data_IF_046776385715
#
_entry.id   IF_046776385715
#
_cell.length_a   1.000
_cell.length_b   1.000
_cell.length_c   1.000
_cell.angle_alpha   90.00
_cell.angle_beta   90.00
_cell.angle_gamma   90.00
#
_symmetry.space_group_name_H-M   'P 1'
#
loop_
_entity.id
_entity.type
_entity.pdbx_description
1 polymer ?
#
# COMPACT_ATOMS: atom_id res chain seq x y z
N UNK A 1 -8.85 -10.08 -12.49
CA UNK A 1 -7.91 -10.91 -13.50
C UNK A 1 -6.62 -11.43 -12.19
N UNK A 2 -5.84 -12.91 -12.42
CA UNK A 2 -5.13 -13.01 -11.83
C UNK A 2 -3.91 -12.79 -11.69
N UNK A 3 -3.46 -11.76 -10.63
CA UNK A 3 -2.25 -11.39 -10.26
C UNK A 3 -1.00 -12.41 -10.75
N UNK A 4 -0.18 -12.34 -11.73
CA UNK A 4 1.11 -13.15 -11.94
C UNK A 4 2.00 -12.62 -11.29
N UNK A 5 2.78 -13.96 -10.40
CA UNK A 5 3.89 -13.60 -9.66
C UNK A 5 5.25 -14.33 -10.56
N UNK A 6 6.11 -13.75 -10.61
CA UNK A 6 7.68 -14.39 -10.60
C UNK A 6 8.82 -13.93 -9.89
N UNK A 7 9.41 -15.25 -9.73
CA UNK A 7 10.54 -14.80 -9.03
C UNK A 7 12.27 -15.48 -9.64
N UNK A 8 13.40 -14.56 -9.45
CA UNK A 8 14.36 -15.29 -9.34
C UNK A 8 15.34 -15.65 -8.39
N UNK A 9 14.83 -16.97 -8.48
CA UNK A 9 15.08 -17.33 -6.81
C UNK A 9 16.18 -19.03 -7.33
N UNK A 10 17.12 -18.99 -6.32
CA UNK A 10 18.00 -20.69 -6.29
C UNK A 10 17.37 -20.93 -5.16
N UNK A 11 16.29 -22.06 -5.40
CA UNK A 11 16.07 -22.77 -3.89
C UNK A 11 16.56 -23.89 -3.26
N UNK A 12 17.57 -23.98 -3.55
CA UNK A 12 18.69 -25.11 -3.21
C UNK A 12 19.53 -24.71 -2.49
N UNK A 13 19.30 -25.62 -1.23
CA UNK A 13 20.73 -25.37 0.07
C UNK A 13 22.28 -25.99 -0.60
N UNK A 14 23.05 -24.94 -0.54
CA UNK A 14 24.72 -24.87 -0.95
C UNK A 14 24.24 -24.97 -2.26
N UNK A 15 23.25 -24.00 -3.07
CA UNK A 15 23.25 -23.84 -4.44
C UNK A 15 24.15 -22.87 -5.14
N UNK A 16 24.85 -23.32 -6.50
CA UNK A 16 25.82 -21.95 -7.00
C UNK A 16 25.04 -20.80 -7.12
N UNK A 17 26.11 -19.82 -6.42
CA UNK A 17 25.27 -18.48 -5.99
C UNK A 17 25.27 -17.93 -7.76
N UNK A 18 26.28 -18.17 -8.32
CA UNK A 18 26.13 -17.69 -9.57
C UNK A 18 24.56 -18.27 -10.52
N UNK A 19 24.03 -19.15 -10.16
CA UNK A 19 22.50 -19.48 -10.72
C UNK A 19 21.44 -19.05 -9.96
N UNK A 20 20.46 -18.54 -10.72
CA UNK A 20 19.41 -18.45 -10.61
C UNK A 20 18.57 -18.76 -11.76
N UNK A 21 17.09 -19.22 -10.77
CA UNK A 21 16.25 -19.67 -11.90
C UNK A 21 14.46 -18.55 -11.65
N UNK A 22 14.00 -18.36 -12.64
CA UNK A 22 12.87 -17.84 -12.81
C UNK A 22 11.46 -19.13 -12.46
N UNK A 23 10.97 -18.62 -11.51
CA UNK A 23 9.51 -19.91 -10.91
C UNK A 23 9.05 -18.46 -10.52
N UNK A 24 7.44 -19.51 -10.00
CA UNK A 24 6.20 -18.54 -9.46
C UNK A 24 6.40 -18.74 -8.00
N UNK A 25 5.83 -17.33 -6.93
CA UNK A 25 5.74 -17.64 -5.85
C UNK A 25 5.44 -18.53 -5.00
N UNK A 26 4.41 -19.37 -5.89
CA UNK A 26 4.83 -21.00 -4.73
C UNK A 26 6.08 -21.94 -5.00
N UNK A 27 7.08 -21.23 -5.09
CA UNK A 27 8.48 -21.88 -5.46
C UNK A 27 9.19 -21.45 -3.69
N UNK A 28 8.66 -20.30 -3.81
CA UNK A 28 9.68 -19.25 -2.42
C UNK A 28 8.96 -20.00 -1.31
N UNK A 29 7.27 -20.27 -1.68
CA UNK A 29 6.54 -20.53 -0.30
C UNK A 29 7.19 -22.13 0.02
N UNK A 30 7.34 -23.02 -0.54
CA UNK A 30 7.60 -24.36 -0.08
C UNK A 30 9.19 -24.34 0.62
N UNK A 31 9.86 -23.50 -0.49
CA UNK A 31 11.49 -23.61 0.34
C UNK A 31 11.02 -23.30 1.77
N UNK A 32 10.72 -21.74 1.94
CA UNK A 32 10.49 -20.91 3.44
C UNK A 32 9.71 -21.92 4.14
N UNK A 33 8.26 -22.42 3.86
CA UNK A 33 7.60 -23.51 4.43
C UNK A 33 8.46 -24.90 4.87
N UNK A 34 9.66 -24.89 4.68
CA UNK A 34 10.60 -26.43 4.79
C UNK A 34 10.57 -26.24 6.54
N UNK A 35 10.89 -27.68 6.67
CA UNK A 35 11.20 -27.92 8.13
C UNK A 35 12.48 -27.52 7.96
N UNK A 36 13.38 -28.04 7.13
CA UNK A 36 14.76 -28.08 6.93
C UNK A 36 15.61 -26.52 6.93
N UNK A 37 14.60 -25.64 6.21
CA UNK A 37 15.02 -24.34 6.39
C UNK A 37 14.80 -23.20 7.46
N UNK A 38 13.84 -24.04 8.31
CA UNK A 38 13.07 -23.89 9.52
C UNK A 38 14.49 -24.05 10.45
N UNK A 39 14.83 -25.48 11.00
CA UNK A 39 16.23 -25.85 11.99
C UNK A 39 17.32 -25.17 10.94
N UNK A 40 17.67 -24.49 10.56
CA UNK A 40 18.78 -24.12 9.86
C UNK A 40 18.77 -22.71 10.65
N UNK A 41 17.75 -21.95 10.37
CA UNK A 41 17.48 -20.52 11.04
C UNK A 41 17.61 -20.35 12.27
N UNK A 42 16.50 -21.50 12.82
CA UNK A 42 17.05 -21.83 14.53
C UNK A 42 18.41 -21.79 14.91
N UNK A 43 18.88 -22.89 13.91
CA UNK A 43 20.72 -23.08 14.38
C UNK A 43 21.73 -21.76 14.29
N UNK A 44 21.05 -21.09 13.19
CA UNK A 44 21.73 -20.03 12.72
C UNK A 44 21.96 -18.97 13.75
N UNK A 45 20.43 -18.87 14.32
CA UNK A 45 20.17 -18.04 15.51
C UNK A 45 20.69 -18.47 16.67
N UNK A 46 21.13 -19.83 17.48
CA UNK A 46 21.81 -20.27 18.45
C UNK A 46 20.50 -21.20 19.24
N UNK A 47 19.65 -21.00 18.81
CA UNK A 47 17.90 -21.34 19.15
C UNK A 47 18.06 -23.23 19.39
N UNK A 48 18.70 -23.53 18.40
CA UNK A 48 19.41 -25.41 18.35
C UNK A 48 20.96 -25.16 18.02
N UNK A 49 21.43 -26.33 19.02
CA UNK A 49 22.80 -26.76 18.72
C UNK A 49 23.14 -27.34 17.38
N UNK A 50 24.02 -27.12 16.64
CA UNK A 50 24.64 -27.42 15.53
C UNK A 50 25.81 -28.74 15.77
N UNK A 51 24.95 -30.01 14.72
CA UNK A 51 25.18 -31.12 14.81
C UNK A 51 26.91 -31.36 14.47
N UNK A 52 27.70 -31.79 15.59
CA UNK A 52 29.07 -31.83 15.45
C UNK A 52 29.86 -31.02 15.95
N UNK A 53 29.36 -29.49 16.22
CA UNK A 53 29.76 -28.14 17.17
C UNK A 53 29.89 -28.17 18.43
N UNK A 54 30.86 -28.15 19.03
CA UNK A 54 31.23 -28.05 20.56
C UNK A 54 31.11 -26.65 20.71
N UNK A 55 29.26 -26.43 21.82
CA UNK A 55 29.00 -25.28 22.32
C UNK A 55 29.54 -24.73 22.91
N UNK A 56 30.65 -25.04 24.21
CA UNK A 56 31.82 -24.07 24.45
C UNK A 56 32.84 -23.34 24.04
N UNK A 57 32.52 -23.80 22.54
CA UNK A 57 33.78 -23.20 21.85
C UNK A 57 32.75 -22.16 21.18
N UNK A 58 33.10 -21.07 21.35
CA UNK A 58 32.39 -19.72 20.55
C UNK A 58 33.10 -19.65 19.02
N UNK A 59 34.19 -19.78 19.03
CA UNK A 59 34.82 -19.63 17.66
C UNK A 59 33.98 -20.45 16.50
N UNK A 60 34.26 -21.96 16.84
CA UNK A 60 33.45 -23.17 16.67
C UNK A 60 32.40 -22.92 15.73
N UNK A 61 31.43 -22.04 16.79
CA UNK A 61 30.26 -22.22 17.04
C UNK A 61 29.80 -21.28 15.93
N UNK A 62 30.10 -20.03 15.98
CA UNK A 62 30.42 -18.82 14.83
C UNK A 62 30.55 -19.11 13.07
N UNK A 63 31.55 -20.08 13.45
CA UNK A 63 32.48 -20.73 12.34
C UNK A 63 31.08 -21.44 11.42
N UNK A 64 30.77 -22.81 12.44
CA UNK A 64 29.57 -22.84 12.06
C UNK A 64 28.18 -22.13 11.22
N UNK A 65 27.83 -21.47 12.29
CA UNK A 65 26.52 -20.07 11.95
C UNK A 65 26.57 -20.01 10.53
N UNK A 66 28.30 -19.32 10.64
CA UNK A 66 28.59 -18.35 8.67
C UNK A 66 28.40 -19.62 8.21
N UNK A 67 28.96 -20.61 7.85
CA UNK A 67 28.58 -21.76 7.29
C UNK A 67 27.51 -22.18 6.81
N UNK A 68 26.67 -22.30 7.97
CA UNK A 68 25.04 -22.88 7.86
C UNK A 68 24.35 -21.48 6.56
N UNK A 69 24.56 -20.01 7.21
CA UNK A 69 24.41 -18.91 6.61
C UNK A 69 24.80 -18.58 4.99
N UNK A 70 25.57 -19.25 4.75
CA UNK A 70 26.43 -19.56 3.45
C UNK A 70 25.46 -20.27 2.56
N UNK A 71 24.61 -21.38 3.33
CA UNK A 71 24.50 -22.81 2.84
C UNK A 71 22.92 -22.35 2.73
N UNK A 72 22.11 -21.25 2.73
CA UNK A 72 20.77 -21.11 2.80
C UNK A 72 20.66 -20.84 0.95
N UNK A 73 19.26 -21.11 0.54
CA UNK A 73 18.87 -20.60 -0.36
C UNK A 73 18.62 -19.02 -0.53
N UNK A 74 18.40 -18.79 -1.55
CA UNK A 74 18.31 -17.28 -1.82
C UNK A 74 17.49 -16.97 -3.12
N UNK A 75 16.94 -15.53 -3.62
CA UNK A 75 15.90 -14.80 -4.45
C UNK A 75 16.91 -13.59 -4.69
N UNK A 76 16.93 -13.27 -6.02
CA UNK A 76 17.02 -11.72 -6.33
C UNK A 76 15.52 -10.78 -6.20
N UNK A 77 15.64 -9.37 -5.65
CA UNK A 77 14.95 -8.95 -5.54
C UNK A 77 14.12 -7.98 -6.26
N UNK A 78 14.89 -7.44 -7.03
CA UNK A 78 15.46 -6.66 -8.47
C UNK A 78 14.16 -7.02 -9.54
N UNK A 79 14.74 -8.59 -10.09
CA UNK A 79 14.35 -9.11 -11.46
C UNK A 79 13.91 -10.37 -11.01
N UNK A 80 12.93 -10.43 -11.89
CA UNK A 80 11.99 -12.14 -11.86
C UNK A 80 12.89 -12.68 -13.13
N UNK A 81 13.81 -12.57 -14.00
CA UNK A 81 14.33 -13.50 -14.73
C UNK A 81 16.09 -13.10 -14.66
N UNK A 82 16.95 -13.97 -15.22
CA UNK A 82 18.01 -13.55 -15.89
C UNK A 82 18.57 -14.79 -17.10
N UNK A 83 19.22 -14.16 -17.77
CA UNK A 83 19.55 -14.49 -19.45
C UNK A 83 20.56 -16.34 -18.87
N UNK A 84 20.38 -17.22 -19.58
CA UNK A 84 21.07 -18.37 -19.27
C UNK A 84 20.85 -18.64 -17.45
N UNK A 85 19.83 -18.20 -16.86
CA UNK A 85 20.01 -18.57 -15.73
C UNK A 85 21.53 -18.18 -14.50
N UNK A 86 22.00 -16.84 -15.27
CA UNK A 86 23.38 -16.55 -14.22
C UNK A 86 22.95 -15.09 -13.61
N UNK A 87 23.18 -15.51 -12.48
CA UNK A 87 23.38 -14.36 -11.82
C UNK A 87 24.13 -13.15 -11.99
N UNK A 88 23.72 -11.82 -12.43
CA UNK A 88 25.26 -11.16 -13.22
C UNK A 88 24.48 -10.18 -13.86
N UNK A 89 25.28 -8.80 -13.88
CA UNK A 89 24.63 -7.32 -14.33
C UNK A 89 23.64 -7.88 -15.35
N UNK A 90 24.74 -8.15 -16.72
CA UNK A 90 25.57 -8.24 -17.83
C UNK A 90 23.94 -9.11 -18.32
N UNK A 91 22.99 -10.28 -17.56
CA UNK A 91 22.48 -11.43 -18.10
C UNK A 91 21.06 -10.93 -17.26
N UNK A 92 20.98 -10.04 -16.59
CA UNK A 92 19.64 -9.46 -15.78
C UNK A 92 18.85 -8.96 -17.07
N UNK A 93 17.99 -9.46 -16.97
CA UNK A 93 16.84 -9.07 -18.17
C UNK A 93 16.00 -7.69 -17.84
N UNK A 94 16.00 -6.69 -18.67
CA UNK A 94 15.39 -5.10 -18.70
C UNK A 94 13.86 -5.77 -18.24
N UNK A 95 13.37 -6.81 -19.45
CA UNK A 95 11.62 -6.99 -19.05
C UNK A 95 11.29 -7.48 -18.39
N UNK A 96 12.19 -8.28 -17.23
CA UNK A 96 11.67 -8.75 -16.03
C UNK A 96 11.96 -8.03 -14.73
N UNK A 97 12.27 -6.50 -15.32
CA UNK A 97 12.02 -5.62 -14.00
C UNK A 97 10.94 -5.71 -12.94
N UNK A 98 11.24 -5.90 -12.10
CA UNK A 98 9.60 -6.13 -10.90
C UNK A 98 9.41 -4.98 -10.53
N UNK A 99 9.79 -3.45 -10.31
CA UNK A 99 10.19 -2.36 -9.70
C UNK A 99 9.85 -2.20 -8.51
N UNK A 100 10.65 -2.96 -7.84
CA UNK A 100 10.76 -3.31 -6.14
C UNK A 100 12.18 -3.24 -6.00
N UNK A 101 12.17 -2.99 -4.87
CA UNK A 101 13.52 -3.25 -3.88
C UNK A 101 13.57 -4.05 -2.23
N UNK A 102 14.82 -3.85 -2.08
CA UNK A 102 14.81 -4.65 -0.78
C UNK A 102 15.78 -3.50 0.42
N UNK A 103 15.08 -3.22 0.96
CA UNK A 103 15.96 -2.12 2.31
C UNK A 103 16.82 -3.19 3.06
N UNK A 104 17.79 -3.51 3.23
CA UNK A 104 18.74 -4.50 4.50
C UNK A 104 18.91 -3.41 5.54
N UNK A 105 18.46 -3.70 6.59
CA UNK A 105 18.62 -2.62 7.77
C UNK A 105 19.29 -3.96 8.53
N UNK A 106 20.41 -3.56 8.76
CA UNK A 106 21.90 -4.04 8.73
C UNK A 106 21.89 -4.37 10.16
N UNK A 107 21.37 -3.13 11.20
CA UNK A 107 21.59 -3.23 12.88
C UNK A 107 20.22 -3.81 13.45
N UNK A 108 20.19 -4.64 14.67
CA UNK A 108 19.22 -4.90 15.39
C UNK A 108 18.92 -3.71 16.09
N UNK A 109 19.23 -3.06 16.49
CA UNK A 109 18.74 -2.01 17.38
C UNK A 109 17.63 -1.02 16.78
N UNK A 110 18.05 -0.88 15.16
CA UNK A 110 16.60 0.06 14.17
C UNK A 110 15.87 -0.82 14.11
N UNK A 111 15.40 -2.37 14.02
CA UNK A 111 14.99 -3.33 13.44
C UNK A 111 13.38 -2.80 14.16
N UNK A 112 12.83 -2.59 15.54
CA UNK A 112 11.59 -2.52 15.52
C UNK A 112 11.14 -1.22 15.22
N UNK A 113 11.99 -0.01 15.27
CA UNK A 113 11.60 1.22 15.02
C UNK A 113 11.53 1.43 13.89
N UNK A 114 12.34 0.63 12.37
CA UNK A 114 12.33 0.33 11.18
C UNK A 114 10.61 -0.27 10.55
N UNK A 115 10.36 -1.47 12.00
CA UNK A 115 9.19 -2.20 11.26
C UNK A 115 7.90 -0.72 11.49
N UNK A 116 8.20 -0.25 12.49
CA UNK A 116 6.53 1.00 12.75
C UNK A 116 7.17 2.33 11.67
N UNK A 117 8.02 2.98 11.50
CA UNK A 117 7.91 3.68 10.24
C UNK A 117 8.03 3.33 9.13
N UNK A 118 8.34 1.94 8.72
CA UNK A 118 8.13 1.69 7.43
C UNK A 118 6.63 0.92 7.28
N UNK A 119 5.86 0.84 8.11
CA UNK A 119 4.15 0.84 8.28
C UNK A 119 3.46 2.28 7.96
N UNK A 120 4.51 3.03 8.90
CA UNK A 120 3.25 4.13 9.16
C UNK A 120 3.69 5.24 7.38
N UNK A 121 4.91 5.09 6.97
CA UNK A 121 4.97 5.13 5.14
C UNK A 121 4.43 4.79 4.58
N UNK A 122 4.05 3.50 4.94
CA UNK A 122 2.84 2.77 3.65
C UNK A 122 1.25 3.31 3.87
N UNK A 123 1.38 4.07 5.33
CA UNK A 123 -0.16 4.55 5.77
C UNK A 123 0.13 6.31 5.46
N UNK A 124 1.37 6.76 4.76
CA UNK A 124 1.45 8.27 4.90
C UNK A 124 0.68 8.87 3.47
N UNK A 125 0.79 10.30 3.50
CA UNK A 125 0.51 10.79 2.09
C UNK A 125 1.75 11.18 1.17
N UNK A 126 2.56 10.87 1.73
CA UNK A 126 3.53 10.70 0.95
C UNK A 126 3.74 9.93 -0.18
N UNK A 127 4.93 9.77 -0.94
CA UNK A 127 5.45 9.28 -2.11
C UNK A 127 5.56 7.36 -1.63
N UNK A 128 5.74 7.34 -0.10
CA UNK A 128 5.75 5.77 0.33
C UNK A 128 4.75 5.43 0.46
N UNK A 129 3.11 6.13 0.22
CA UNK A 129 1.44 5.07 0.42
C UNK A 129 2.08 4.36 -0.53
N UNK A 130 1.31 2.83 0.42
CA UNK A 130 0.98 1.72 -0.88
C UNK A 130 2.59 0.63 -0.62
N UNK A 131 3.42 1.75 -0.53
CA UNK A 131 4.93 0.65 -1.23
C UNK A 131 5.37 -0.51 -0.67
N UNK A 132 5.27 -0.60 0.88
CA UNK A 132 5.34 -1.80 1.85
C UNK A 132 4.81 -2.97 0.98
N UNK A 133 5.89 -3.99 0.44
CA UNK A 133 5.53 -5.02 -0.21
C UNK A 133 6.07 -6.21 1.16
N UNK A 134 6.83 -6.39 1.78
CA UNK A 134 7.22 -7.49 2.82
C UNK A 134 7.92 -6.79 4.13
N UNK A 135 7.82 -7.70 4.70
CA UNK A 135 8.56 -7.13 6.16
C UNK A 135 8.93 -8.57 6.75
N UNK A 136 10.46 -9.18 6.39
CA UNK A 136 11.01 -10.36 6.96
C UNK A 136 11.92 -9.98 8.01
N UNK A 137 12.19 -11.16 9.04
CA UNK A 137 13.30 -11.35 9.79
C UNK A 137 14.59 -11.90 8.90
N UNK A 138 16.25 -11.52 8.92
CA UNK A 138 16.75 -11.97 8.69
C UNK A 138 17.00 -13.20 9.13
N UNK A 139 18.19 -14.38 8.89
CA UNK A 139 18.96 -14.93 9.41
C UNK A 139 19.75 -15.09 10.89
N UNK A 140 20.08 -13.93 10.92
CA UNK A 140 20.61 -12.97 12.14
C UNK A 140 19.86 -12.11 12.81
N UNK A 141 18.22 -12.44 12.40
CA UNK A 141 17.54 -11.35 13.47
C UNK A 141 17.47 -9.30 12.91
N UNK A 142 17.82 -9.88 11.72
CA UNK A 142 18.32 -8.29 11.44
C UNK A 142 16.71 -8.46 10.60
N UNK A 143 16.49 -7.55 9.06
CA UNK A 143 15.26 -6.94 8.65
C UNK A 143 15.19 -6.79 7.31
N UNK A 144 14.65 -7.28 6.72
CA UNK A 144 14.17 -7.07 4.90
C UNK A 144 12.97 -6.14 4.70
N UNK A 145 12.99 -5.32 4.06
CA UNK A 145 12.31 -4.42 4.29
C UNK A 145 11.77 -4.55 2.38
N UNK A 146 11.11 -5.14 1.87
CA UNK A 146 10.23 -4.75 0.41
C UNK A 146 9.73 -3.84 0.11
N UNK A 147 9.58 -3.02 -1.01
CA UNK A 147 8.76 -1.76 -1.32
C UNK A 147 9.05 -1.59 -2.61
N UNK A 148 7.51 -1.55 -2.99
CA UNK A 148 7.40 -0.97 -4.79
C UNK A 148 8.32 0.24 -4.30
N UNK A 149 8.80 0.45 -5.57
CA UNK A 149 9.86 2.25 -6.13
C UNK A 149 8.60 2.86 -6.61
N UNK A 150 8.92 4.53 -6.49
CA UNK A 150 8.12 5.46 -6.31
C UNK A 150 8.51 5.44 -8.25
N UNK A 151 7.75 5.93 -9.15
CA UNK A 151 6.93 5.81 -10.67
C UNK A 151 8.88 6.84 -10.85
N UNK A 152 9.91 6.59 -12.01
CA UNK A 152 10.95 7.30 -12.18
C UNK A 152 11.86 6.90 -11.26
N UNK A 153 12.07 6.65 -9.97
CA UNK A 153 13.09 6.33 -9.31
C UNK A 153 13.80 5.35 -9.40
N UNK A 154 15.22 5.18 -9.49
CA UNK A 154 15.99 4.47 -9.71
C UNK A 154 16.05 3.06 -8.08
N UNK A 155 16.85 2.23 -8.16
CA UNK A 155 17.25 1.67 -7.24
C UNK A 155 17.53 2.46 -5.86
N UNK A 156 18.89 3.05 -6.56
CA UNK A 156 19.93 3.89 -5.74
C UNK A 156 19.15 4.81 -5.02
N UNK A 157 18.11 5.67 -5.68
CA UNK A 157 17.46 6.81 -5.39
C UNK A 157 16.37 6.24 -4.46
N UNK A 158 15.81 5.27 -4.58
CA UNK A 158 14.71 4.74 -3.87
C UNK A 158 15.28 4.11 -2.74
N UNK A 159 16.47 4.06 -2.49
CA UNK A 159 17.20 3.05 -1.50
C UNK A 159 17.65 4.46 -0.41
N UNK A 160 18.27 5.39 -0.93
CA UNK A 160 18.44 6.19 -0.39
C UNK A 160 17.87 7.17 0.42
N UNK A 161 16.56 7.55 -0.43
CA UNK A 161 15.49 8.08 0.09
C UNK A 161 14.37 7.50 1.04
N UNK A 162 14.78 6.02 0.66
CA UNK A 162 13.77 5.58 1.30
C UNK A 162 14.24 4.86 3.37
N UNK A 163 15.81 4.79 3.15
CA UNK A 163 16.26 4.79 4.22
C UNK A 163 16.44 6.10 5.05
N UNK A 164 16.53 7.00 4.67
CA UNK A 164 16.46 8.68 5.17
C UNK A 164 15.28 8.59 5.96
N UNK A 165 14.05 8.17 4.89
CA UNK A 165 12.96 8.78 5.65
C UNK A 165 12.49 7.34 6.74
N UNK A 166 13.26 6.33 6.99
CA UNK A 166 13.20 4.94 7.77
C UNK A 166 13.97 5.67 9.10
N UNK A 167 15.38 6.68 8.54
CA UNK A 167 16.11 7.27 9.42
C UNK A 167 17.03 6.05 9.83
N UNK A 168 17.53 5.33 9.06
CA UNK A 168 18.02 3.82 9.34
C UNK A 168 19.35 4.31 8.24
N UNK A 169 20.71 3.68 8.41
CA UNK A 169 21.72 3.88 7.61
C UNK A 169 21.65 3.35 6.14
N UNK A 170 22.33 3.83 5.33
CA UNK A 170 22.07 3.60 3.61
C UNK A 170 23.33 2.39 3.58
N UNK A 171 22.98 1.41 2.81
CA UNK A 171 23.81 0.24 2.08
C UNK A 171 24.35 0.50 0.68
N UNK A 172 25.30 0.78 0.18
CA UNK A 172 25.47 0.94 -1.32
C UNK A 172 25.95 -0.40 -2.00
N UNK A 173 25.93 -1.57 -1.35
CA UNK A 173 25.55 -2.76 -1.53
C UNK A 173 24.40 -3.51 -2.03
N UNK A 174 23.06 -2.80 -2.02
CA UNK A 174 21.69 -2.84 -2.13
C UNK A 174 21.26 -2.85 -3.43
N UNK A 175 22.25 -2.21 -4.21
CA UNK A 175 21.53 -1.29 -5.98
C UNK A 175 21.78 -2.38 -6.95
N UNK A 176 22.64 -3.49 -6.72
CA UNK A 176 22.92 -4.07 -8.17
C UNK A 176 21.98 -5.04 -8.85
N UNK A 177 21.77 -5.50 -9.99
CA UNK A 177 20.82 -6.27 -10.42
C UNK A 177 20.74 -7.78 -9.79
N UNK A 178 21.95 -7.66 -9.15
CA UNK A 178 22.56 -9.45 -9.26
C UNK A 178 22.82 -9.44 -7.75
N UNK A 179 21.90 -8.30 -6.86
CA UNK A 179 21.90 -8.46 -5.17
C UNK A 179 20.80 -9.68 -4.82
N UNK A 180 21.27 -10.29 -4.01
CA UNK A 180 20.30 -11.44 -3.28
C UNK A 180 20.57 -11.58 -2.02
N UNK A 181 18.94 -11.89 -1.71
CA UNK A 181 18.64 -12.00 -0.33
C UNK A 181 18.55 -13.32 0.18
N UNK A 182 19.11 -13.99 1.29
CA UNK A 182 18.85 -15.20 1.57
C UNK A 182 17.47 -15.40 2.41
N UNK A 183 16.81 -16.76 1.74
CA UNK A 183 15.45 -17.24 2.16
C UNK A 183 15.77 -17.71 3.66
N UNK A 184 14.86 -17.53 4.70
CA UNK A 184 14.73 -17.62 5.80
C UNK A 184 13.00 -18.51 6.22
N UNK A 185 13.11 -18.82 7.48
CA UNK A 185 12.05 -19.84 7.78
C UNK A 185 10.25 -18.61 7.20
N UNK A 186 9.18 -19.29 7.43
CA UNK A 186 7.99 -18.99 7.23
C UNK A 186 7.86 -17.85 8.58
N UNK A 187 8.09 -18.04 9.61
CA UNK A 187 7.69 -17.73 11.39
C UNK A 187 8.92 -16.13 10.94
N UNK A 188 9.66 -16.35 10.01
CA UNK A 188 10.35 -14.89 10.06
C UNK A 188 9.71 -14.04 9.68
N UNK A 189 8.61 -14.49 8.62
CA UNK A 189 7.87 -13.61 7.43
C UNK A 189 6.69 -12.61 8.61
N UNK A 190 7.10 -11.27 8.44
CA UNK A 190 6.20 -10.50 9.68
C UNK A 190 4.56 -9.78 8.79
N UNK A 191 5.14 -9.86 7.42
CA UNK A 191 3.87 -9.02 6.44
C UNK A 191 4.11 -9.37 5.20
N UNK A 192 3.13 -9.66 4.32
CA UNK A 192 3.52 -9.89 2.67
C UNK A 192 2.16 -9.24 2.29
N UNK A 193 2.56 -8.79 1.23
CA UNK A 193 1.43 -7.92 0.51
C UNK A 193 1.22 -8.82 -1.21
N UNK A 194 -0.25 -8.53 -1.32
CA UNK A 194 -0.28 -9.73 -2.47
C UNK A 194 0.19 -9.34 -4.09
N UNK A 195 1.09 -8.13 -3.80
CA UNK A 195 1.70 -7.45 -5.07
C UNK A 195 3.68 -7.78 -5.19
N UNK A 196 3.84 -8.44 -3.97
CA UNK A 196 4.66 -9.32 -3.32
C UNK A 196 5.69 -10.16 -4.12
N UNK A 197 6.62 -9.61 -5.30
CA UNK A 197 7.07 -9.87 -6.30
C UNK A 197 6.08 -10.34 -7.84
N UNK A 198 5.05 -9.29 -7.23
CA UNK A 198 4.10 -9.82 -8.48
C UNK A 198 4.54 -8.39 -9.46
N UNK A 199 4.31 -9.53 -11.14
CA UNK A 199 4.36 -8.46 -12.09
C UNK A 199 2.92 -7.32 -12.35
N UNK A 200 4.06 -6.34 -12.80
CA UNK A 200 2.44 -5.13 -12.67
C UNK A 200 1.50 -5.72 -14.07
N UNK A 201 0.44 -4.37 -13.97
CA UNK A 201 -0.28 -4.34 -15.52
C UNK A 201 0.88 -3.59 -16.25
N UNK A 202 0.43 -4.34 -17.39
CA UNK A 202 1.20 -3.67 -18.66
C UNK A 202 1.37 -2.30 -18.97
N UNK A 203 0.16 -1.46 -18.92
CA UNK A 203 -0.06 -0.15 -18.39
C UNK A 203 0.63 0.43 -17.52
N UNK A 204 0.58 0.05 -16.49
CA UNK A 204 1.72 0.52 -15.57
C UNK A 204 3.35 0.68 -15.70
N UNK A 205 3.53 -1.04 -16.16
CA UNK A 205 5.06 -0.75 -16.79
C UNK A 205 5.18 -0.09 -17.84
N UNK A 206 4.45 0.28 -18.93
CA UNK A 206 4.72 1.10 -19.66
C UNK A 206 4.92 2.72 -19.79
N UNK A 207 4.07 3.12 -17.96
CA UNK A 207 4.12 4.25 -17.73
C UNK A 207 5.58 4.45 -17.25
N UNK A 208 6.08 3.47 -16.24
CA UNK A 208 6.76 3.16 -15.26
C UNK A 208 8.49 3.48 -16.25
N UNK A 209 8.27 2.69 -17.23
CA UNK A 209 9.57 2.69 -18.27
C UNK A 209 9.80 3.85 -19.15
N UNK A 210 8.42 4.39 -19.64
CA UNK A 210 8.23 6.11 -19.90
C UNK A 210 9.03 6.84 -18.88
N UNK A 211 8.78 7.05 -17.84
CA UNK A 211 9.69 7.64 -16.81
C UNK A 211 10.51 7.60 -17.01
N UNK A 212 11.41 6.74 -16.76
CA UNK A 212 12.84 6.46 -16.89
C UNK A 212 13.37 6.49 -18.32
N UNK A 213 12.78 6.24 -19.76
CA UNK A 213 13.23 7.06 -20.77
C UNK A 213 13.56 8.45 -20.90
N UNK A 214 12.06 8.98 -20.43
CA UNK A 214 12.35 10.66 -20.48
C UNK A 214 13.49 11.28 -19.54
N UNK A 215 14.18 10.89 -18.74
CA UNK A 215 14.92 10.92 -18.06
C UNK A 215 16.74 10.65 -18.11
N UNK A 216 16.17 9.55 -19.43
CA UNK A 216 17.78 9.49 -20.26
C UNK A 216 18.39 7.89 -19.72
N UNK A 217 17.13 7.44 -18.83
CA UNK A 217 17.80 5.81 -18.22
C UNK A 217 17.14 5.00 -19.32
N UNK A 218 18.05 3.81 -19.24
CA UNK A 218 16.98 2.10 -19.69
C UNK A 218 15.76 2.15 -19.03
N UNK A 219 15.05 1.42 -19.84
CA UNK A 219 14.03 0.50 -19.22
C UNK A 219 13.46 0.16 -17.83
N UNK A 220 14.67 -0.26 -17.75
CA UNK A 220 15.10 -0.85 -16.24
C UNK A 220 15.47 0.13 -14.90
N UNK A 221 15.69 1.20 -15.62
CA UNK A 221 16.64 2.77 -14.91
C UNK A 221 18.09 2.50 -14.60
N UNK A 222 18.85 2.19 -15.23
CA UNK A 222 20.29 1.93 -15.46
C UNK A 222 20.91 3.09 -16.37
N UNK A 223 21.96 3.47 -16.17
CA UNK A 223 22.33 4.50 -17.08
C UNK A 223 22.77 5.85 -16.89
N UNK A 224 23.45 7.04 -17.28
CA UNK A 224 23.99 8.23 -16.70
C UNK A 224 22.38 8.87 -16.66
N UNK A 225 21.72 8.95 -15.69
CA UNK A 225 20.66 10.30 -15.80
C UNK A 225 21.47 11.58 -16.33
N UNK A 226 20.71 12.19 -17.33
CA UNK A 226 21.18 13.49 -17.66
C UNK A 226 20.88 14.49 -16.53
N UNK A 227 22.08 14.86 -16.01
CA UNK A 227 21.96 16.10 -14.89
C UNK A 227 20.74 16.88 -14.41
N UNK A 228 20.14 15.98 -13.46
CA UNK A 228 18.74 16.24 -12.72
C UNK A 228 18.48 14.96 -11.71
N UNK A 229 19.50 14.82 -11.09
CA UNK A 229 18.79 14.12 -9.59
C UNK A 229 17.31 14.04 -9.51
N UNK A 230 16.43 13.78 -9.09
CA UNK A 230 15.00 13.48 -8.88
C UNK A 230 15.44 13.71 -7.37
N UNK A 231 15.74 14.88 -7.09
CA UNK A 231 16.02 16.29 -6.16
C UNK A 231 14.08 16.13 -5.18
N UNK A 232 13.32 14.73 -5.22
CA UNK A 232 12.58 15.48 -4.31
C UNK A 232 12.83 15.66 -2.95
N UNK A 233 12.64 17.34 -2.72
CA UNK A 233 12.64 17.86 -1.71
C UNK A 233 11.69 17.64 -0.65
N UNK A 234 12.84 16.79 0.00
CA UNK A 234 11.62 16.12 1.26
C UNK A 234 11.87 17.56 2.29
N UNK A 235 11.13 18.40 2.47
CA UNK A 235 10.75 19.10 3.29
C UNK A 235 8.93 19.72 3.36
N UNK A 236 9.05 19.92 4.65
CA UNK A 236 7.75 20.72 5.14
C UNK A 236 7.54 22.07 4.14
N UNK A 237 6.41 22.49 5.03
CA UNK A 237 5.93 24.23 4.22
C UNK A 237 7.43 24.93 3.50
N UNK A 238 7.71 25.22 2.28
CA UNK A 238 7.16 26.30 2.00
C UNK A 238 6.67 26.59 0.79
N UNK A 239 5.58 27.31 -0.13
CA UNK A 239 5.21 28.19 -0.70
C UNK A 239 6.67 28.41 -2.11
N UNK A 240 6.01 28.36 -3.17
CA UNK A 240 6.53 29.33 -4.53
C UNK A 240 6.04 28.46 -5.71
N UNK A 241 5.65 29.66 -5.98
CA UNK A 241 5.05 29.98 -7.35
C UNK A 241 5.95 29.17 -9.35
N UNK A 242 5.24 28.72 -9.69
CA UNK A 242 5.43 28.69 -10.65
C UNK A 242 4.16 28.65 -11.85
N UNK A 243 4.13 29.29 -13.20
CA UNK A 243 3.05 29.95 -13.37
C UNK A 243 2.68 28.70 -14.31
N UNK A 244 0.87 28.68 -14.65
CA UNK A 244 0.32 27.87 -15.10
C UNK A 244 0.35 28.65 -16.32
N UNK A 245 0.40 27.53 -17.83
CA UNK A 245 -0.11 28.26 -18.80
C UNK A 245 -1.19 27.90 -19.12
N UNK A 246 -2.36 28.18 -19.12
CA UNK A 246 -3.84 27.94 -19.63
C UNK A 246 -3.96 27.71 -20.81
N UNK A 247 -4.98 26.23 -20.53
CA UNK A 247 -6.13 25.77 -21.62
C UNK A 247 -7.02 25.67 -21.24
N UNK A 248 -7.77 26.71 -21.90
CA UNK A 248 -9.39 26.95 -21.70
C UNK A 248 -10.05 25.21 -22.30
N UNK A 249 -11.22 25.13 -21.26
CA UNK A 249 -12.45 24.43 -21.25
C UNK A 249 -13.95 24.80 -21.56
N UNK A 250 -14.71 24.68 -21.97
CA UNK A 250 -16.01 25.33 -22.07
C UNK A 250 -16.80 24.96 -21.53
N UNK A 251 -17.90 25.88 -21.21
CA UNK A 251 -19.13 25.68 -20.65
C UNK A 251 -20.24 25.37 -21.24
N UNK A 252 -21.08 24.19 -21.24
CA UNK A 252 -22.52 23.96 -21.43
C UNK A 252 -23.38 23.67 -20.60
N UNK A 253 -24.71 24.31 -21.13
CA UNK A 253 -25.44 23.90 -20.00
C UNK A 253 -26.60 22.89 -20.21
N UNK A 254 -26.51 21.81 -20.30
CA UNK A 254 -27.48 20.62 -19.80
C UNK A 254 -28.36 20.95 -18.35
N UNK A 255 -29.86 20.74 -18.38
CA UNK A 255 -30.49 20.86 -17.57
C UNK A 255 -30.20 19.45 -16.25
N UNK A 256 -29.53 19.76 -15.11
CA UNK A 256 -28.95 19.52 -13.84
C UNK A 256 -30.18 18.39 -13.56
N UNK A 257 -30.66 17.28 -13.51
CA UNK A 257 -31.44 16.82 -12.80
C UNK A 257 -31.52 16.84 -10.90
N UNK A 258 -32.16 16.63 -10.06
CA UNK A 258 -32.18 16.88 -8.51
C UNK A 258 -31.00 16.26 -7.98
N UNK A 259 -30.86 16.44 -6.80
CA UNK A 259 -29.41 15.86 -6.46
C UNK A 259 -29.83 14.84 -5.49
N UNK A 260 -28.39 13.71 -5.54
CA UNK A 260 -29.18 12.67 -4.39
C UNK A 260 -29.46 12.61 -3.06
N UNK A 261 -30.40 12.43 -2.37
CA UNK A 261 -30.52 12.34 -1.36
C UNK A 261 -29.21 12.67 -0.42
N UNK A 262 -28.52 10.85 -0.56
CA UNK A 262 -27.00 10.58 0.11
C UNK A 262 -26.71 12.09 -0.03
N UNK A 263 -26.14 12.91 -1.12
CA UNK A 263 -25.22 13.57 -1.28
C UNK A 263 -25.82 15.17 -0.81
N UNK A 264 -26.83 15.70 -0.45
CA UNK A 264 -27.46 16.21 0.21
C UNK A 264 -27.50 15.98 1.80
N UNK A 265 -27.56 14.86 2.11
CA UNK A 265 -27.14 14.21 3.62
C UNK A 265 -25.63 14.15 3.71
N UNK A 266 -24.96 14.13 2.96
CA UNK A 266 -23.20 13.97 2.96
C UNK A 266 -23.03 15.45 2.67
N UNK A 267 -23.70 16.42 2.18
CA UNK A 267 -23.00 18.10 2.36
C UNK A 267 -23.44 18.33 3.30
N UNK A 268 -24.43 18.30 4.00
CA UNK A 268 -24.68 18.83 5.45
C UNK A 268 -23.83 18.34 6.73
N UNK A 269 -23.35 16.97 6.33
CA UNK A 269 -22.23 16.18 7.31
C UNK A 269 -21.12 17.35 7.20
N UNK A 270 -20.30 17.44 6.30
CA UNK A 270 -19.25 18.47 5.22
C UNK A 270 -19.32 19.28 5.99
N UNK A 271 -20.60 20.46 6.17
CA UNK A 271 -20.82 21.46 6.65
C UNK A 271 -20.84 21.60 8.52
N UNK A 272 -21.38 20.51 8.96
CA UNK A 272 -20.75 20.28 9.67
C UNK A 272 -19.29 20.15 10.35
N UNK A 273 -18.23 19.30 9.34
CA UNK A 273 -16.96 18.84 9.37
C UNK A 273 -16.04 20.12 9.16
N UNK A 274 -16.67 21.16 8.38
CA UNK A 274 -15.91 22.17 8.36
C UNK A 274 -15.81 23.62 9.24
N UNK A 275 -16.63 22.71 10.79
CA UNK A 275 -17.12 23.96 11.35
C UNK A 275 -18.32 25.15 11.45
N UNK A 276 -19.13 25.09 10.29
CA UNK A 276 -20.29 25.83 10.07
C UNK A 276 -21.33 25.51 10.62
N UNK A 277 -20.97 24.38 11.37
CA UNK A 277 -22.85 24.08 12.04
C UNK A 277 -23.64 25.11 12.45
N UNK A 278 -24.99 25.68 12.07
CA UNK A 278 -25.49 26.45 12.52
C UNK A 278 -25.13 28.07 12.01
N UNK A 279 -24.50 28.23 11.08
CA UNK A 279 -24.32 28.97 9.93
C UNK A 279 -25.11 29.09 8.95
N UNK A 280 -25.45 30.50 8.57
CA UNK A 280 -26.32 30.34 6.94
C UNK A 280 -24.89 30.09 6.08
N UNK A 281 -24.61 29.08 5.43
CA UNK A 281 -23.88 29.06 4.31
C UNK A 281 -24.56 29.68 3.09
N UNK A 282 -25.43 30.14 2.91
CA UNK A 282 -25.70 30.99 1.60
C UNK A 282 -25.61 32.75 1.69
N UNK A 283 -24.78 33.23 3.26
CA UNK A 283 -25.13 34.51 3.02
C UNK A 283 -23.62 35.49 2.06
N UNK A 284 -24.71 36.41 1.73
CA UNK A 284 -23.58 37.46 0.56
C UNK A 284 -22.47 38.16 1.51
N UNK A 285 -21.33 37.75 1.08
CA UNK A 285 -19.74 38.04 1.87
C UNK A 285 -18.63 36.98 2.61
N UNK A 286 -19.83 35.48 2.92
CA UNK A 286 -18.98 34.63 3.22
C UNK A 286 -19.25 33.19 2.66
N UNK A 287 -20.32 32.91 1.68
CA UNK A 287 -20.73 32.16 1.01
C UNK A 287 -19.72 31.20 0.25
N UNK A 288 -19.01 31.66 -0.57
CA UNK A 288 -17.46 31.67 -1.33
C UNK A 288 -16.49 30.79 -0.60
N UNK A 289 -16.06 31.41 0.76
CA UNK A 289 -15.18 30.67 1.55
C UNK A 289 -16.39 29.49 2.10
N UNK A 290 -17.26 29.71 2.66
CA UNK A 290 -18.32 28.86 3.32
C UNK A 290 -17.95 27.40 2.18
N UNK A 291 -18.22 27.17 0.76
CA UNK A 291 -17.89 26.31 0.02
C UNK A 291 -17.31 25.67 -0.28
N UNK A 292 -16.24 26.47 -0.10
CA UNK A 292 -14.12 26.30 -0.34
C UNK A 292 -14.18 25.52 1.07
N UNK A 293 -14.62 25.48 2.22
CA UNK A 293 -14.18 25.32 3.18
C UNK A 293 -14.98 24.09 3.20
N UNK A 294 -15.78 23.47 2.61
CA UNK A 294 -17.14 22.54 2.60
C UNK A 294 -16.14 21.06 1.90
N UNK A 295 -15.77 21.73 0.82
CA UNK A 295 -15.22 21.25 -0.32
C UNK A 295 -13.70 20.49 0.19
N UNK A 296 -13.25 21.51 0.77
CA UNK A 296 -11.71 20.92 1.29
C UNK A 296 -12.01 20.28 2.08
N UNK A 297 -13.22 19.97 3.10
CA UNK A 297 -13.35 19.22 4.33
C UNK A 297 -13.77 17.85 3.93
N UNK A 298 -13.81 17.71 2.44
CA UNK A 298 -13.88 16.70 1.23
C UNK A 298 -15.11 16.31 0.75
N UNK A 299 -16.18 17.08 0.81
CA UNK A 299 -17.57 16.90 -0.13
C UNK A 299 -17.18 16.80 -1.20
N UNK A 300 -16.27 17.39 -2.10
CA UNK A 300 -16.08 17.30 -3.45
C UNK A 300 -15.61 15.55 -3.78
N UNK A 301 -14.87 14.64 -3.13
CA UNK A 301 -14.03 13.49 -2.69
C UNK A 301 -15.51 12.27 -2.84
N UNK A 302 -16.40 12.94 -2.65
CA UNK A 302 -17.75 12.04 -2.44
C UNK A 302 -18.50 12.09 -3.14
N UNK A 303 -18.98 12.79 -3.83
CA UNK A 303 -19.70 13.34 -4.64
C UNK A 303 -18.76 13.86 -6.19
N UNK A 304 -19.75 13.59 -7.37
CA UNK A 304 -18.98 14.19 -8.83
C UNK A 304 -18.99 15.46 -8.77
N UNK A 305 -18.55 16.41 -9.79
CA UNK A 305 -18.54 17.64 -9.89
C UNK A 305 -20.24 18.08 -10.06
N UNK A 306 -20.97 17.46 -11.25
CA UNK A 306 -21.96 17.62 -11.61
C UNK A 306 -22.88 17.40 -10.52
N UNK A 307 -22.68 16.43 -9.19
CA UNK A 307 -23.32 16.30 -8.33
C UNK A 307 -23.77 17.19 -7.32
N UNK A 308 -22.32 17.91 -6.90
CA UNK A 308 -22.21 18.91 -6.34
C UNK A 308 -22.79 20.09 -6.80
N UNK A 309 -22.67 20.71 -8.14
CA UNK A 309 -23.31 21.26 -8.66
C UNK A 309 -25.40 21.23 -8.37
N UNK A 310 -25.57 20.18 -8.37
CA UNK A 310 -27.15 19.99 -7.77
C UNK A 310 -27.43 20.03 -6.49
N UNK A 311 -26.68 20.07 -6.03
CA UNK A 311 -26.38 20.10 -4.43
C UNK A 311 -26.23 21.55 -3.58
N UNK A 312 -25.56 21.82 -4.13
CA UNK A 312 -25.15 23.51 -4.06
C UNK A 312 -26.63 24.24 -4.74
N UNK A 313 -26.99 24.16 -5.75
CA UNK A 313 -28.20 24.69 -6.30
C UNK A 313 -29.13 24.85 -5.08
N UNK A 314 -29.46 23.27 -4.26
CA UNK A 314 -30.60 23.49 -3.44
C UNK A 314 -30.17 24.00 -2.41
N UNK A 315 -28.84 23.78 -1.58
CA UNK A 315 -28.49 24.29 -0.17
C UNK A 315 -28.06 25.99 -0.23
N UNK A 316 -27.52 26.53 -1.38
CA UNK A 316 -27.14 27.50 -1.35
C UNK A 316 -27.25 28.40 -2.50
N UNK A 317 -29.19 27.83 -2.85
CA UNK A 317 -29.25 28.68 -4.09
C UNK A 317 -29.22 30.05 -4.23
N UNK A 318 -28.66 31.32 -3.44
CA UNK A 318 -28.61 32.31 -3.99
C UNK A 318 -27.43 32.48 -4.64
N UNK A 319 -25.82 31.80 -4.30
CA UNK A 319 -24.42 31.52 -4.22
C UNK A 319 -24.54 31.13 -5.94
N UNK A 320 -25.80 29.60 -5.86
CA UNK A 320 -25.78 29.01 -7.07
C UNK A 320 -26.00 29.76 -8.60
N UNK A 321 -26.71 30.95 -8.25
CA UNK A 321 -26.87 32.05 -9.66
C UNK A 321 -25.90 33.21 -9.83
N UNK A 322 -24.71 32.30 -8.92
CA UNK A 322 -23.08 33.37 -9.65
C UNK A 322 -22.40 32.77 -10.08
N UNK A 323 -21.64 33.10 -11.19
CA UNK A 323 -20.85 32.88 -12.34
C UNK A 323 -19.87 32.04 -11.43
N UNK A 324 -18.78 32.87 -10.04
CA UNK A 324 -18.06 33.03 -9.23
C UNK A 324 -18.16 31.19 -8.57
N UNK A 325 -19.56 30.96 -8.44
CA UNK A 325 -19.61 29.74 -7.54
C UNK A 325 -19.37 29.02 -8.55
N UNK A 326 -20.11 28.53 -10.15
CA UNK A 326 -19.48 27.53 -10.89
C UNK A 326 -18.38 27.51 -11.48
N UNK A 327 -17.56 28.66 -11.36
CA UNK A 327 -15.92 28.61 -12.14
C UNK A 327 -15.11 28.14 -9.97
N UNK A 328 -15.86 28.31 -9.03
CA UNK A 328 -14.96 27.93 -7.75
C UNK A 328 -15.32 26.18 -7.70
N UNK A 329 -16.10 25.67 -8.06
CA UNK A 329 -16.40 24.11 -8.03
C UNK A 329 -15.56 23.69 -9.50
N UNK A 330 -15.63 24.34 -10.67
CA UNK A 330 -14.98 23.34 -11.51
C UNK A 330 -13.20 23.83 -11.14
N UNK A 331 -13.03 24.76 -11.09
CA UNK A 331 -11.04 24.82 -10.60
C UNK A 331 -10.58 24.12 -9.16
N UNK A 332 -11.73 23.50 -8.03
CA UNK A 332 -11.68 22.73 -7.18
C UNK A 332 -11.41 21.33 -8.00
N UNK A 333 -12.75 21.06 -8.51
CA UNK A 333 -12.04 20.19 -8.95
C UNK A 333 -11.04 19.54 -10.11
N UNK A 334 -10.86 20.24 -10.95
CA UNK A 334 -9.94 20.29 -11.91
C UNK A 334 -8.74 20.05 -11.37
N UNK A 335 -8.36 20.92 -9.63
CA UNK A 335 -7.15 20.83 -9.05
C UNK A 335 -6.79 19.65 -7.74
N UNK A 336 -8.00 18.98 -7.57
CA UNK A 336 -8.44 18.01 -6.19
C UNK A 336 -9.07 16.77 -6.84
N UNK A 337 -9.83 17.13 -8.05
CA UNK A 337 -10.72 15.61 -8.37
C UNK A 337 -9.91 14.37 -8.89
N UNK A 338 -8.91 14.24 -7.98
CA UNK A 338 -8.70 12.91 -8.34
C UNK A 338 -8.74 11.83 -7.84
N UNK A 339 -9.62 11.49 -8.44
CA UNK A 339 -10.52 10.31 -7.79
C UNK A 339 -9.65 9.04 -7.30
N UNK A 340 -8.14 8.94 -7.84
CA UNK A 340 -7.70 7.84 -7.65
C UNK A 340 -6.77 8.38 -6.11
N UNK A 341 -6.55 9.23 -5.47
CA UNK A 341 -6.43 9.37 -4.36
C UNK A 341 -7.31 8.46 -3.00
N UNK A 342 -6.36 7.89 -2.13
CA UNK A 342 -7.56 7.81 -1.11
C UNK A 342 -8.67 8.61 -0.02
N UNK A 343 -9.93 8.65 -0.22
CA UNK A 343 -10.43 9.39 0.34
C UNK A 343 -9.71 9.40 1.99
N UNK A 344 -9.60 10.42 2.81
CA UNK A 344 -8.82 10.79 4.20
C UNK A 344 -9.87 10.09 5.13
N UNK A 345 -9.74 8.90 6.52
CA UNK A 345 -10.00 8.51 7.21
C UNK A 345 -11.72 9.02 7.94
N UNK A 346 -11.38 10.83 7.85
CA UNK A 346 -12.66 11.44 8.40
C UNK A 346 -14.27 11.44 7.00
N UNK A 347 -13.44 11.84 5.94
CA UNK A 347 -14.31 11.76 4.28
C UNK A 347 -14.62 10.21 4.62
N UNK A 348 -13.98 9.22 4.53
CA UNK A 348 -14.63 7.88 4.21
C UNK A 348 -15.67 7.48 5.81
N UNK A 349 -15.80 8.16 6.85
CA UNK A 349 -16.50 7.99 7.93
C UNK A 349 -17.48 8.65 7.67
N UNK A 350 -17.92 9.74 6.96
CA UNK A 350 -18.64 10.70 6.92
C UNK A 350 -19.91 10.76 5.53
N UNK A 351 -19.01 9.68 4.84
CA UNK A 351 -19.93 9.32 3.42
C UNK A 351 -20.32 7.59 3.58
N UNK A 352 -19.86 7.23 4.67
CA UNK A 352 -20.35 5.88 5.21
C UNK A 352 -21.61 6.76 6.02
N UNK A 353 -21.66 7.47 7.06
CA UNK A 353 -22.37 7.83 7.67
C UNK A 353 -23.89 8.14 6.64
N UNK A 354 -23.78 9.12 5.71
CA UNK A 354 -24.37 9.34 5.06
C UNK A 354 -24.87 8.61 4.20
N UNK A 355 -24.45 7.47 4.06
CA UNK A 355 -25.23 5.96 3.54
C UNK A 355 -25.92 5.47 3.85
N UNK A 356 -25.42 5.50 5.55
CA UNK A 356 -26.31 5.01 6.17
C UNK A 356 -27.80 5.72 6.84
N UNK A 357 -27.58 6.96 6.83
CA UNK A 357 -28.92 8.29 7.10
C UNK A 357 -29.91 7.81 5.65
N UNK A 358 -29.33 8.20 4.68
CA UNK A 358 -29.76 7.81 3.35
C UNK A 358 -30.80 6.25 3.25
N UNK A 359 -30.34 4.88 3.77
CA UNK A 359 -30.54 3.93 3.67
C UNK A 359 -31.68 4.16 4.84
N UNK A 360 -31.56 4.50 6.03
CA UNK A 360 -32.35 4.77 6.77
C UNK A 360 -33.98 5.62 6.98
N UNK A 361 -33.37 6.68 6.05
CA UNK A 361 -34.72 7.26 5.33
C UNK A 361 -35.41 6.47 4.07
N UNK A 362 -35.25 5.92 3.45
CA UNK A 362 -35.65 5.00 2.01
C UNK A 362 -36.31 3.66 3.29
N UNK A 363 -35.26 3.43 4.58
CA UNK A 363 -36.22 2.10 4.93
C UNK A 363 -37.68 2.73 5.42
N UNK A 364 -37.45 4.12 6.51
CA UNK A 364 -38.83 4.38 6.83
C UNK A 364 -39.55 4.60 5.77
N UNK A 365 -39.49 5.09 4.55
CA UNK A 365 -40.34 5.50 3.13
C UNK A 365 -40.30 3.94 2.61
N UNK A 366 -40.13 3.06 2.76
CA UNK A 366 -40.02 1.38 2.92
C UNK A 366 -41.43 0.91 3.63
N UNK A 367 -41.21 1.57 4.81
CA UNK A 367 -42.01 1.05 6.30
C UNK A 367 -43.10 1.21 6.36
N UNK A 368 -43.23 2.48 5.65
CA UNK A 368 -44.51 3.90 5.21
C UNK A 368 -45.21 2.96 4.20
N UNK A 369 -44.92 2.82 2.93
CA UNK A 369 -45.18 2.03 2.04
C UNK A 369 -45.94 0.30 2.13
N UNK A 370 -44.66 -0.20 2.74
CA UNK A 370 -45.13 -1.81 3.35
C UNK A 370 -45.97 -1.65 4.23
N UNK A 371 -46.67 -0.81 5.11
CA UNK A 371 -47.57 -0.80 6.39
C UNK A 371 -49.17 -0.22 5.52
N UNK A 372 -48.58 0.18 4.15
CA UNK A 372 -49.70 0.30 2.95
C UNK A 372 -50.31 -0.75 2.37
N UNK A 373 -49.64 -1.89 2.75
CA UNK A 373 -49.55 -3.17 1.73
C UNK A 373 -49.46 -4.58 2.36
N UNK A 374 -50.73 -4.52 3.37
CA UNK A 374 -50.78 -5.66 3.74
C UNK A 374 -51.55 -6.58 2.66
N UNK A 375 -51.24 -7.72 2.39
CA UNK A 375 -51.97 -8.92 1.14
C UNK A 375 -51.19 -9.89 0.37
N UNK A 376 -51.05 -10.84 1.43
CA UNK A 376 -51.40 -12.61 1.10
C UNK A 376 -49.95 -13.13 0.35
N UNK A 377 -49.95 -14.31 1.19
CA UNK A 377 -49.57 -15.90 0.77
C UNK A 377 -48.02 -16.05 0.13
N UNK A 378 -47.84 -16.94 1.41
CA UNK A 378 -47.05 -18.96 1.88
C UNK A 378 -46.32 -18.62 0.18
N UNK A 379 -45.10 -19.51 1.00
CA UNK A 379 -44.23 -20.79 0.61
C UNK A 379 -44.27 -21.76 -0.49
N UNK A 380 -43.02 -21.70 -0.97
CA UNK A 380 -42.31 -22.73 -1.56
C UNK A 380 -41.23 -23.16 -2.15
N UNK A 381 -40.54 -23.71 -1.24
CA UNK A 381 -39.12 -24.19 -1.73
C UNK A 381 -38.95 -25.10 -2.83
N UNK A 382 -37.67 -24.87 -3.65
CA UNK A 382 -37.10 -25.93 -4.50
C UNK A 382 -36.50 -25.35 -5.66
N UNK A 383 -35.10 -26.20 -4.96
CA UNK A 383 -33.43 -26.17 -5.65
C UNK A 383 -33.69 -25.69 -7.01
N UNK A 384 -32.67 -24.43 -8.12
CA UNK A 384 -31.92 -24.10 -8.72
C UNK A 384 -30.67 -23.29 -8.70
N UNK A 385 -29.54 -23.57 -9.25
CA UNK A 385 -28.48 -23.19 -9.15
C UNK A 385 -27.60 -21.83 -9.71
N UNK A 386 -26.84 -20.83 -9.05
CA UNK A 386 -26.10 -20.30 -9.52
C UNK A 386 -26.31 -18.77 -9.58
N UNK A 387 -25.67 -17.59 -8.92
CA UNK A 387 -25.36 -16.74 -8.84
C UNK A 387 -24.94 -15.95 -7.98
N UNK A 388 -23.90 -15.28 -7.49
CA UNK A 388 -23.54 -13.95 -6.26
C UNK A 388 -24.48 -13.63 -5.49
N UNK A 389 -24.28 -13.42 -4.28
CA UNK A 389 -22.26 -12.51 -3.93
C UNK A 389 -22.65 -12.46 -2.09
N UNK A 390 -21.63 -13.05 -1.15
CA UNK A 390 -21.66 -12.57 -0.25
C UNK A 390 -20.33 -12.23 0.08
N UNK A 391 -19.38 -11.20 0.80
CA UNK A 391 -18.09 -11.46 1.39
C UNK A 391 -18.56 -11.70 2.66
N UNK A 392 -18.40 -12.78 2.97
CA UNK A 392 -17.49 -13.44 4.46
C UNK A 392 -16.16 -13.39 4.71
N UNK A 393 -15.73 -11.82 4.94
CA UNK A 393 -14.44 -12.35 5.65
C UNK A 393 -14.58 -12.70 6.76
N UNK A 394 -13.96 -13.32 7.65
CA UNK A 394 -13.56 -13.99 9.14
C UNK A 394 -13.04 -12.59 9.55
N UNK A 395 -13.66 -12.21 10.66
CA UNK A 395 -12.96 -10.96 11.58
C UNK A 395 -11.71 -11.77 12.11
N UNK A 396 -10.27 -11.12 12.13
CA UNK A 396 -9.44 -11.82 12.84
C UNK A 396 -9.28 -12.03 14.36
N UNK A 397 -9.11 -13.29 14.87
CA UNK A 397 -9.26 -13.84 15.93
C UNK A 397 -9.31 -12.80 17.28
N UNK A 398 -10.08 -13.08 17.96
CA UNK A 398 -10.04 -12.15 19.59
C UNK A 398 -8.94 -12.33 20.02
N UNK A 399 -8.01 -12.28 20.72
CA UNK A 399 -7.12 -12.19 21.79
C UNK A 399 -7.32 -13.31 22.87
N UNK A 400 -6.91 -14.54 23.05
CA UNK A 400 -7.38 -15.70 24.20
C UNK A 400 -7.52 -14.79 25.65
N UNK A 401 -8.49 -14.76 26.25
CA UNK A 401 -8.64 -14.45 27.46
C UNK A 401 -7.62 -15.04 28.46
N UNK A 402 -7.38 -16.39 28.12
CA UNK A 402 -6.30 -17.73 29.08
C UNK A 402 -5.09 -17.55 28.32
N UNK A 403 -3.72 -17.28 28.90
CA UNK A 403 -2.58 -17.44 28.30
C UNK A 403 -2.73 -19.03 28.20
N UNK A 404 -1.68 -20.08 27.14
CA UNK A 404 -1.69 -21.13 27.36
C UNK A 404 -0.80 -21.43 28.48
N UNK A 405 -0.78 -22.81 29.02
CA UNK A 405 -0.48 -23.28 30.08
C UNK A 405 1.42 -23.40 30.59
N UNK A 406 1.67 -23.32 29.16
CA UNK A 406 3.39 -22.58 29.20
C UNK A 406 3.67 -21.48 30.02
N UNK A 407 3.05 -20.25 30.02
CA UNK A 407 3.04 -18.96 30.15
C UNK A 407 3.10 -19.01 31.96
N UNK A 408 2.66 -19.95 32.30
CA UNK A 408 2.23 -20.04 33.82
C UNK A 408 3.45 -21.12 34.35
N UNK A 409 4.05 -21.52 33.76
CA UNK A 409 5.01 -22.60 33.80
C UNK A 409 6.51 -21.68 33.89
N UNK A 410 6.66 -20.43 32.99
CA UNK A 410 7.66 -19.49 33.19
C UNK A 410 7.43 -18.30 34.21
N UNK A 411 6.64 -18.41 34.91
CA UNK A 411 6.61 -17.32 36.04
C UNK A 411 6.43 -18.28 38.01
N UNK A 412 5.97 -19.63 37.18
CA UNK A 412 6.18 -19.91 38.42
C UNK A 412 7.87 -20.05 38.90
N UNK A 413 7.56 -19.70 40.30
CA UNK A 413 8.54 -20.14 41.30
C UNK A 413 8.72 -21.13 42.13
N UNK A 414 7.84 -21.97 42.04
CA UNK A 414 7.67 -23.05 42.33
C UNK A 414 8.59 -24.60 42.12
N UNK A 415 9.76 -25.01 42.40
CA UNK A 415 11.03 -25.84 41.89
C UNK A 415 9.89 -27.34 41.75
N UNK A 416 9.56 -27.63 40.65
CA UNK A 416 9.29 -29.33 40.51
C UNK A 416 9.64 -29.82 38.98
#
# INVERSE_FOLDING_TARGET
MEIVHVVAINPYRKGNKGKVFSYNIDTYDKVIGSKEIKKMIQQIRGELPIDGVDLNDAQAVKKAQERLKSELPFFCPHYGMFKNNVRRQENAMPESFLFQTIIDVDDKEYVEKAIEKARKLNCSSGIWNGSLLHLCYSARKKLHIGIRMPVGMTIEETQKAYCEALGVPYDESCITPERMIFLTDKDSEIYRSKMWCAVLPESEIQARRKAFLDRGLTVDGRGDAKVNSLQFTVNGNSNDNVQNNRLSGNHGSGELGEASEKNLIAFDLFVQSAGLEGMVIDTVGSRHSSLLAIMSAGASRVMSEEELMKVVRTKMPSYYQEPDCHQLIHDFYAKYADSCKPMSRDVIRVNALAEQKANEVKSEERRVKNSNADGNYTVQSSNLQVQSSDEDYPDPPAMPEKLPKLVELLISRTPE
#
